data_IF_152392277620
#
_entry.id   IF_152392277620
#
_cell.length_a   1.000
_cell.length_b   1.000
_cell.length_c   1.000
_cell.angle_alpha   90.00
_cell.angle_beta   90.00
_cell.angle_gamma   90.00
#
_symmetry.space_group_name_H-M   'P 1'
#
loop_
_entity.id
_entity.type
_entity.pdbx_description
1 polymer ?
#
# COMPACT_ATOMS: atom_id res chain seq x y z
N UNK A 1 -1.91 9.75 12.55
CA UNK A 1 -0.92 9.62 11.37
C UNK A 1 -1.78 10.73 10.03
N UNK A 2 -1.15 11.13 9.56
CA UNK A 2 -1.74 11.89 8.20
C UNK A 2 -1.42 11.21 7.07
N UNK A 3 -2.71 11.72 5.93
CA UNK A 3 -2.71 11.14 4.66
C UNK A 3 -1.30 11.15 4.23
N UNK A 4 -0.46 12.32 4.30
CA UNK A 4 0.68 12.40 3.97
C UNK A 4 1.69 11.88 4.00
N UNK A 5 2.14 11.47 5.60
CA UNK A 5 2.84 10.57 6.55
C UNK A 5 2.51 8.56 5.84
N UNK A 6 1.65 8.64 5.28
CA UNK A 6 1.17 7.30 5.13
C UNK A 6 1.36 7.16 3.74
N UNK A 7 0.81 8.07 2.59
CA UNK A 7 1.18 7.99 1.83
C UNK A 7 2.93 7.86 1.31
N UNK A 8 3.77 8.78 2.08
CA UNK A 8 5.41 8.20 2.35
C UNK A 8 6.05 7.39 2.48
N UNK A 9 5.19 6.64 3.62
CA UNK A 9 5.55 4.93 3.90
C UNK A 9 5.21 3.72 2.82
N UNK A 10 4.28 4.64 2.45
CA UNK A 10 3.68 3.43 1.45
C UNK A 10 4.60 3.32 0.27
N UNK A 11 4.69 4.56 -0.14
CA UNK A 11 5.81 4.84 -1.62
C UNK A 11 7.12 4.21 -1.14
N UNK A 12 7.26 4.85 -0.11
CA UNK A 12 8.83 4.11 0.14
C UNK A 12 9.24 2.80 0.31
N UNK A 13 7.99 2.25 0.91
CA UNK A 13 8.39 0.83 1.37
C UNK A 13 8.23 -0.14 -0.24
N UNK A 14 6.83 0.28 -1.05
CA UNK A 14 6.55 -0.64 -1.86
C UNK A 14 7.72 -0.45 -2.78
N UNK A 15 8.64 1.17 -3.52
CA UNK A 15 9.63 0.97 -4.43
C UNK A 15 10.90 0.25 -3.77
N UNK A 16 10.85 -0.35 -2.78
CA UNK A 16 11.82 -1.40 -1.98
C UNK A 16 11.54 -2.48 -2.48
N UNK A 17 10.41 -2.63 -2.66
CA UNK A 17 9.65 -4.39 -2.76
C UNK A 17 8.80 -4.23 -3.79
N UNK A 18 9.97 -4.73 -5.01
CA UNK A 18 9.24 -4.36 -6.58
C UNK A 18 8.23 -5.54 -6.96
N UNK A 19 8.27 -6.79 -6.14
CA UNK A 19 7.04 -7.74 -6.16
C UNK A 19 5.76 -7.16 -5.53
N UNK A 20 5.81 -6.40 -4.80
CA UNK A 20 4.70 -5.59 -4.00
C UNK A 20 4.45 -6.71 -2.33
N UNK A 21 3.80 -6.04 -1.74
CA UNK A 21 3.49 -6.78 -0.62
C UNK A 21 1.91 -6.15 -0.44
N UNK A 22 1.35 -6.98 0.59
CA UNK A 22 -0.20 -7.49 0.75
C UNK A 22 -0.55 -6.29 1.83
N UNK A 23 -1.63 -6.10 2.17
CA UNK A 23 -1.70 -5.31 3.61
C UNK A 23 -1.89 -5.37 4.80
N UNK A 24 -1.35 -6.59 5.08
CA UNK A 24 -1.14 -7.49 6.46
C UNK A 24 0.16 -7.25 6.12
N UNK A 25 1.65 -7.70 5.16
CA UNK A 25 2.56 -7.24 5.06
C UNK A 25 3.06 -5.79 5.43
N UNK A 26 2.03 -4.79 4.76
CA UNK A 26 2.27 -3.28 4.87
C UNK A 26 2.27 -2.81 6.17
N UNK A 27 0.72 -3.36 6.76
CA UNK A 27 0.58 -3.07 8.12
C UNK A 27 1.52 -3.51 9.06
N UNK A 28 2.06 -4.57 9.33
CA UNK A 28 3.24 -5.38 9.93
C UNK A 28 4.46 -4.53 9.52
N UNK A 29 4.81 -4.38 8.65
CA UNK A 29 6.20 -4.05 8.28
C UNK A 29 6.47 -2.18 8.80
N UNK A 30 5.15 -1.57 8.55
CA UNK A 30 5.37 0.01 9.10
C UNK A 30 4.19 0.55 10.73
N UNK A 31 3.85 -0.76 11.00
CA UNK A 31 3.30 -0.83 11.79
C UNK A 31 2.51 0.08 12.14
N UNK A 32 1.03 0.11 11.43
CA UNK A 32 0.32 1.09 10.80
C UNK A 32 -1.14 0.66 11.72
N UNK A 33 -1.49 1.80 12.36
CA UNK A 33 -2.74 1.09 12.93
C UNK A 33 -4.04 0.87 13.05
N UNK A 34 -4.22 0.45 11.30
CA UNK A 34 -5.36 0.56 10.72
C UNK A 34 -5.57 -1.12 10.41
N UNK A 35 -6.46 -1.37 10.74
CA UNK A 35 -7.04 -3.09 10.53
C UNK A 35 -7.11 -3.26 9.06
N UNK A 36 -7.50 -2.38 8.66
CA UNK A 36 -8.08 -2.43 6.84
C UNK A 36 -7.66 -0.74 6.46
N UNK A 37 -7.71 -0.91 5.30
CA UNK A 37 -6.77 0.26 4.53
C UNK A 37 -8.44 1.06 4.32
N UNK A 38 -8.24 2.39 4.24
CA UNK A 38 -9.01 3.28 4.10
C UNK A 38 -8.99 3.50 2.37
N UNK A 39 -10.32 2.99 1.96
CA UNK A 39 -10.87 3.26 0.58
C UNK A 39 -10.58 4.83 0.02
N UNK A 40 -10.52 5.92 0.83
CA UNK A 40 -10.43 7.34 -0.11
C UNK A 40 -9.03 7.15 -0.35
N UNK A 41 -7.90 6.80 0.54
CA UNK A 41 -6.78 6.49 0.33
C UNK A 41 -5.95 6.48 -0.51
N UNK A 42 -6.82 4.98 -0.60
CA UNK A 42 -6.43 3.48 -1.71
C UNK A 42 -6.26 4.82 -3.06
N UNK A 43 -7.64 5.18 -3.31
CA UNK A 43 -8.19 6.15 -4.18
C UNK A 43 -6.66 7.21 -4.90
N UNK A 44 -6.94 8.00 -3.61
CA UNK A 44 -5.46 9.23 -3.71
C UNK A 44 -4.58 8.22 -3.67
N UNK A 45 -3.72 7.32 -3.52
CA UNK A 45 -2.57 6.22 -3.56
C UNK A 45 -2.50 6.03 -5.26
N UNK A 46 -3.72 5.34 -5.74
CA UNK A 46 -4.20 5.37 -6.83
C UNK A 46 -3.83 5.99 -7.92
N UNK A 47 -3.93 7.79 -7.43
CA UNK A 47 -3.55 8.44 -8.46
C UNK A 47 -2.38 9.26 -8.14
N UNK A 48 -2.04 9.59 -7.27
CA UNK A 48 -0.53 10.30 -6.64
C UNK A 48 0.84 9.38 -7.00
N UNK A 49 0.87 8.01 -6.60
CA UNK A 49 2.14 7.19 -6.76
C UNK A 49 1.58 6.06 -7.45
N UNK A 50 0.58 5.95 -8.65
CA UNK A 50 0.35 5.05 -9.09
C UNK A 50 0.16 3.34 -8.43
N UNK A 51 -0.11 3.55 -7.48
CA UNK A 51 -0.22 2.13 -7.12
C UNK A 51 -1.18 1.63 -7.84
N UNK A 52 -0.94 0.23 -7.97
CA UNK A 52 -1.68 -1.06 -8.62
C UNK A 52 -1.76 -2.10 -7.33
N UNK A 53 -3.22 -2.51 -7.51
CA UNK A 53 -3.67 -3.84 -6.29
C UNK A 53 -4.11 -5.04 -7.59
N UNK A 54 -3.41 -5.78 -7.59
CA UNK A 54 -3.58 -7.12 -8.45
C UNK A 54 -3.90 -8.17 -7.25
N UNK A 55 -4.86 -9.42 -7.15
CA UNK A 55 -5.44 -10.10 -6.68
C UNK A 55 -3.96 -11.39 -6.68
N UNK A 56 -3.60 -11.47 -5.31
CA UNK A 56 -2.79 -12.58 -5.33
C UNK A 56 -3.30 -13.59 -4.90
N UNK A 57 -2.29 -15.00 -5.06
CA UNK A 57 -2.58 -16.54 -5.12
C UNK A 57 -3.77 -16.97 -3.51
N UNK A 58 -3.41 -16.08 -2.79
CA UNK A 58 -4.67 -16.47 -1.63
C UNK A 58 -5.55 -14.85 -1.99
N UNK A 59 -6.56 -14.90 -2.19
CA UNK A 59 -8.30 -13.70 -1.84
C UNK A 59 -7.39 -12.08 -1.39
N UNK A 60 -6.00 -12.19 -0.88
CA UNK A 60 -5.25 -11.09 -0.84
C UNK A 60 -4.63 -10.21 -2.02
N UNK A 61 -4.94 -8.54 -1.92
CA UNK A 61 -4.63 -7.67 -3.29
C UNK A 61 -3.19 -7.44 -2.88
N UNK A 62 -2.40 -7.96 -3.65
CA UNK A 62 -0.58 -7.85 -3.79
C UNK A 62 -0.66 -5.99 -4.11
N UNK A 63 0.02 -5.21 -3.52
CA UNK A 63 -0.15 -3.66 -3.67
C UNK A 63 1.58 -3.58 -4.36
N UNK A 64 1.28 -3.09 -5.16
CA UNK A 64 2.78 -2.31 -6.31
C UNK A 64 2.81 -1.34 -6.57
N UNK A 65 3.56 -0.74 -6.83
CA UNK A 65 3.84 0.73 -7.81
C UNK A 65 4.16 0.55 -9.23
N UNK A 66 3.32 1.12 -9.65
CA UNK A 66 4.18 1.20 -11.55
C UNK A 66 4.66 1.64 -11.86
N UNK A 67 6.02 1.41 -11.83
CA UNK A 67 6.98 2.59 -12.34
C UNK A 67 7.18 3.00 -13.71
#
# INVERSE_FOLDING_TARGET
MTYIEFRKLIHNTLQTNPNGLTWRELKNTLNLPYKIPCKTWIYQLEDEIQLVRTKGRSSAYIWKIDN
#
